data_IF_689906394402
#
_entry.id   IF_689906394402
#
_cell.length_a   1.000
_cell.length_b   1.000
_cell.length_c   1.000
_cell.angle_alpha   90.00
_cell.angle_beta   90.00
_cell.angle_gamma   90.00
#
_symmetry.space_group_name_H-M   'P 1'
#
loop_
_entity.id
_entity.type
_entity.pdbx_description
1 polymer ?
#
# COMPACT_ATOMS: atom_id res chain seq x y z
N UNK A 1 -2.04 14.91 1.20
CA UNK A 1 -1.77 13.20 1.94
C UNK A 1 -0.36 13.10 1.23
N UNK A 2 0.12 12.31 2.49
CA UNK A 2 1.63 11.46 1.38
C UNK A 2 1.11 10.68 0.84
N UNK A 3 2.14 9.85 0.28
CA UNK A 3 2.25 8.22 -0.44
C UNK A 3 1.51 7.24 0.47
N UNK A 4 2.22 7.07 1.46
CA UNK A 4 2.36 5.85 2.37
C UNK A 4 0.57 5.91 3.29
N UNK A 5 0.25 7.08 3.56
CA UNK A 5 -1.19 7.59 4.13
C UNK A 5 -1.83 7.19 3.25
N UNK A 6 -2.42 7.15 1.90
CA UNK A 6 -3.10 6.94 0.66
C UNK A 6 -3.36 5.12 0.64
N UNK A 7 -1.83 4.99 0.78
CA UNK A 7 -1.82 3.09 0.76
C UNK A 7 -2.23 3.03 2.18
N UNK A 8 -2.14 3.37 2.98
CA UNK A 8 -2.52 2.73 4.36
C UNK A 8 -4.47 2.88 4.64
N UNK A 9 -4.71 4.00 4.00
CA UNK A 9 -6.52 4.15 3.86
C UNK A 9 -6.84 3.03 2.82
N UNK A 10 -6.33 3.63 1.93
CA UNK A 10 -7.21 3.39 0.42
C UNK A 10 -6.62 1.82 0.56
N UNK A 11 -6.11 1.57 0.83
CA UNK A 11 -5.21 -0.46 0.45
C UNK A 11 -6.05 -1.29 1.75
N UNK A 12 -4.88 -0.53 2.80
CA UNK A 12 -5.14 -1.04 3.85
C UNK A 12 -6.05 -1.14 4.84
N UNK A 13 -6.80 -0.04 4.41
CA UNK A 13 -7.89 -0.13 5.38
C UNK A 13 -7.56 1.05 6.96
N UNK A 14 -6.69 0.75 6.97
CA UNK A 14 -6.23 1.29 8.43
C UNK A 14 -6.75 3.07 8.49
N UNK A 15 -7.10 3.07 9.77
CA UNK A 15 -7.67 4.56 10.06
C UNK A 15 -7.03 4.87 11.24
N UNK A 16 -6.94 6.67 10.52
CA UNK A 16 -6.32 7.74 11.15
C UNK A 16 -6.52 7.74 12.96
N UNK A 17 -5.90 7.54 13.71
CA UNK A 17 -6.07 7.50 15.57
C UNK A 17 -5.29 8.27 15.74
N UNK A 18 -4.40 9.06 15.54
CA UNK A 18 -3.65 10.14 15.69
C UNK A 18 -2.58 10.44 14.71
N UNK A 19 -1.79 12.08 14.62
CA UNK A 19 -0.76 12.08 13.95
C UNK A 19 0.05 11.27 13.52
N UNK A 20 0.32 10.65 14.50
CA UNK A 20 1.68 9.76 14.27
C UNK A 20 1.16 8.50 14.52
N UNK A 21 0.12 7.97 14.22
CA UNK A 21 -0.37 6.55 14.56
C UNK A 21 -1.52 6.28 13.59
N UNK A 22 -1.80 4.90 13.08
CA UNK A 22 -3.24 4.76 12.53
C UNK A 22 -3.18 3.15 13.53
N UNK A 23 -4.89 2.80 13.16
CA UNK A 23 -5.44 1.50 13.97
C UNK A 23 -5.74 0.73 12.45
N UNK A 24 -5.70 -0.32 12.86
CA UNK A 24 -5.57 -1.79 11.93
C UNK A 24 -6.76 -2.97 12.67
N UNK A 25 -8.13 -2.18 12.14
CA UNK A 25 -9.20 -3.22 12.88
C UNK A 25 -9.45 -4.14 12.51
N UNK A 26 -8.82 -5.16 11.60
CA UNK A 26 -8.43 -6.54 11.56
C UNK A 26 -7.70 -7.42 12.79
N UNK A 27 -6.79 -6.37 12.57
CA UNK A 27 -5.72 -7.00 13.65
C UNK A 27 -5.90 -6.35 15.53
N UNK A 28 -6.99 -5.22 15.44
CA UNK A 28 -7.17 -4.59 16.49
C UNK A 28 -5.92 -4.02 17.29
N UNK A 29 -4.69 -3.88 16.29
CA UNK A 29 -3.59 -3.40 16.69
C UNK A 29 -3.11 -1.40 16.52
N UNK A 30 -2.56 -1.06 17.33
CA UNK A 30 -2.12 -0.05 16.96
C UNK A 30 -0.50 0.51 15.97
N UNK A 31 -0.42 0.62 15.06
CA UNK A 31 0.78 0.94 14.03
C UNK A 31 1.25 2.26 13.94
N UNK A 32 2.41 2.60 14.31
CA UNK A 32 3.25 4.00 14.02
C UNK A 32 3.51 3.96 12.71
N UNK A 33 2.93 5.61 12.53
CA UNK A 33 3.29 5.57 11.06
C UNK A 33 5.13 5.65 10.75
N UNK A 34 5.94 5.43 11.54
CA UNK A 34 7.09 5.45 11.24
C UNK A 34 7.61 3.66 11.60
N UNK A 35 6.96 2.94 11.86
CA UNK A 35 7.19 1.33 11.93
C UNK A 35 6.90 1.30 10.28
N UNK A 36 5.93 1.53 9.69
CA UNK A 36 5.08 0.90 8.29
C UNK A 36 6.10 1.67 6.85
N UNK A 37 7.47 1.22 6.91
CA UNK A 37 8.40 1.61 5.76
C UNK A 37 8.03 1.18 4.54
N UNK A 38 7.38 0.38 3.64
CA UNK A 38 7.07 -0.32 2.99
C UNK A 38 8.21 -0.06 1.27
N UNK A 39 8.19 1.27 1.31
CA UNK A 39 9.45 1.93 -0.05
C UNK A 39 11.00 1.27 0.55
N UNK A 40 11.22 1.03 1.76
CA UNK A 40 12.53 0.56 2.41
C UNK A 40 12.58 -1.07 2.90
N UNK A 41 11.33 -1.09 3.38
CA UNK A 41 11.57 -2.48 3.86
C UNK A 41 10.09 -3.82 2.73
N UNK A 42 10.90 -4.69 1.98
CA UNK A 42 10.16 -4.97 1.38
C UNK A 42 9.14 -6.18 1.89
N UNK A 43 9.54 -6.85 3.40
CA UNK A 43 7.77 -7.67 3.97
C UNK A 43 6.72 -6.86 4.14
N UNK A 44 7.03 -5.16 4.61
CA UNK A 44 6.03 -3.96 4.36
C UNK A 44 5.37 -4.06 3.10
N UNK A 45 6.53 -3.98 2.22
CA UNK A 45 5.71 -3.81 0.59
C UNK A 45 4.58 -5.04 0.50
N UNK A 46 5.24 -6.55 0.29
CA UNK A 46 4.77 -7.56 0.67
C UNK A 46 3.27 -7.72 0.90
N UNK A 47 3.13 -7.21 2.42
CA UNK A 47 1.40 -6.69 3.10
C UNK A 47 0.51 -6.12 1.65
N UNK A 48 1.09 -5.32 1.29
CA UNK A 48 0.71 -4.51 -0.03
C UNK A 48 0.05 -5.52 -1.11
N UNK A 49 0.75 -6.03 -1.56
CA UNK A 49 1.32 -7.34 -2.45
C UNK A 49 -0.15 -8.34 -1.96
N UNK A 50 -0.26 -8.95 -0.75
CA UNK A 50 -1.47 -9.59 -0.63
C UNK A 50 -2.68 -8.93 -0.23
N UNK A 51 -2.83 -7.69 0.18
CA UNK A 51 -4.03 -7.11 0.43
C UNK A 51 -4.42 -7.05 -1.15
N UNK A 52 -3.72 -6.25 -1.60
CA UNK A 52 -4.67 -6.22 -3.23
C UNK A 52 -4.36 -7.32 -4.07
N UNK A 53 -3.92 -8.45 -4.07
CA UNK A 53 -4.55 -9.49 -4.28
C UNK A 53 -5.65 -10.21 -3.96
N UNK A 54 -5.69 -9.80 -2.33
CA UNK A 54 -7.20 -10.12 -1.44
C UNK A 54 -8.66 -9.60 -2.46
N UNK A 55 -7.87 -8.24 -2.77
CA UNK A 55 -8.80 -7.15 -3.66
C UNK A 55 -9.55 -7.57 -5.42
N UNK A 56 -8.62 -8.74 -5.50
CA UNK A 56 -8.99 -9.32 -6.89
C UNK A 56 -7.85 -8.48 -8.06
N UNK A 57 -6.89 -8.01 -7.28
CA UNK A 57 -5.43 -7.75 -8.77
C UNK A 57 -4.58 -8.73 -8.54
N UNK A 58 -4.18 -8.75 -9.66
CA UNK A 58 -3.04 -10.25 -10.42
C UNK A 58 -1.51 -9.46 -10.30
N UNK A 59 -1.04 -9.94 -9.04
CA UNK A 59 0.59 -9.30 -8.58
C UNK A 59 1.46 -10.11 -9.98
N UNK A 60 2.39 -8.99 -10.90
CA UNK A 60 3.55 -10.23 -11.39
C UNK A 60 4.51 -9.13 -11.41
N UNK A 61 5.17 -9.74 -11.47
CA UNK A 61 7.01 -9.08 -11.69
C UNK A 61 8.18 -9.80 -12.53
N UNK A 62 8.31 -8.53 -13.48
CA UNK A 62 9.72 -9.43 -14.24
C UNK A 62 11.30 -8.57 -13.66
N UNK A 63 11.61 -8.70 -12.30
CA UNK A 63 12.62 -8.61 -11.86
C UNK A 63 12.35 -7.99 -10.60
N UNK A 64 13.46 -7.46 -9.26
CA UNK A 64 13.02 -6.44 -8.66
C UNK A 64 12.87 -5.02 -9.18
N UNK A 65 12.98 -4.40 -10.56
CA UNK A 65 12.74 -3.06 -10.19
C UNK A 65 11.52 -2.77 -11.11
N UNK A 66 10.78 -3.56 -11.25
CA UNK A 66 9.31 -3.49 -12.36
C UNK A 66 8.03 -4.41 -11.65
N UNK A 67 7.11 -4.20 -11.41
CA UNK A 67 6.23 -4.67 -10.86
C UNK A 67 4.08 -4.63 -11.69
N UNK A 68 3.54 -4.94 -11.82
CA UNK A 68 2.48 -4.93 -11.86
C UNK A 68 1.53 -5.64 -11.50
N UNK A 69 0.51 -4.48 -11.04
CA UNK A 69 -1.21 -4.96 -10.73
C UNK A 69 -1.98 -5.29 -11.91
N UNK A 70 -2.38 -5.87 -12.28
CA UNK A 70 -2.85 -5.77 -13.49
C UNK A 70 -2.74 -5.41 -14.99
N UNK A 71 -3.22 -3.84 -14.96
CA UNK A 71 -2.62 -3.03 -16.00
C UNK A 71 -2.18 -1.67 -15.51
N UNK A 72 -2.03 -1.61 -14.02
CA UNK A 72 -0.89 -0.86 -13.59
C UNK A 72 0.36 -1.28 -13.39
N UNK A 73 0.73 -0.99 -14.18
CA UNK A 73 2.69 -0.72 -13.99
C UNK A 73 3.75 0.06 -13.27
N UNK A 74 4.46 -0.41 -12.55
CA UNK A 74 5.27 1.09 -12.03
C UNK A 74 6.27 0.37 -11.61
N UNK A 75 7.26 1.04 -11.52
CA UNK A 75 9.13 1.08 -11.56
C UNK A 75 9.19 1.43 -9.84
N UNK A 76 10.54 0.74 -9.76
CA UNK A 76 11.55 1.06 -8.26
C UNK A 76 12.88 1.18 -8.39
N UNK A 77 13.45 1.43 -7.47
CA UNK A 77 14.91 1.37 -7.54
C UNK A 77 15.05 -0.09 -6.81
N UNK A 78 14.14 -0.05 -5.83
CA UNK A 78 13.89 -1.67 -5.27
C UNK A 78 12.84 -2.64 -5.27
N UNK A 79 12.40 -3.72 -5.22
CA UNK A 79 11.42 -3.93 -5.44
C UNK A 79 10.38 -3.53 -4.09
N UNK A 80 10.48 -3.30 -2.99
CA UNK A 80 9.45 -2.88 -2.22
C UNK A 80 9.63 -1.30 -2.70
N UNK A 81 10.21 -0.66 -3.37
CA UNK A 81 9.90 0.55 -4.29
C UNK A 81 8.95 0.34 -5.16
N UNK A 82 9.11 -0.39 -6.03
CA UNK A 82 8.16 -0.62 -7.26
C UNK A 82 6.98 -0.98 -6.70
N UNK A 83 6.99 -1.84 -5.74
CA UNK A 83 5.40 -2.67 -5.18
C UNK A 83 4.96 -1.33 -4.86
N UNK A 84 5.66 -0.64 -3.26
CA UNK A 84 4.73 0.70 -2.88
C UNK A 84 4.40 1.49 -4.00
N UNK A 85 5.37 1.41 -5.27
CA UNK A 85 4.99 2.81 -6.30
C UNK A 85 3.73 2.42 -7.04
N UNK A 86 3.01 1.02 -7.27
CA UNK A 86 2.01 0.24 -7.87
C UNK A 86 0.76 0.32 -7.29
N UNK A 87 1.28 -0.05 -5.90
CA UNK A 87 0.04 -0.02 -4.92
C UNK A 87 -0.39 1.45 -4.87
N UNK A 88 0.81 2.63 -4.66
CA UNK A 88 -0.17 3.94 -4.31
C UNK A 88 -0.64 4.19 -5.89
N UNK A 89 -0.29 3.96 -7.04
CA UNK A 89 -1.16 4.66 -8.38
C UNK A 89 -2.25 3.87 -8.40
N UNK A 90 -2.98 2.84 -7.86
CA UNK A 90 -3.85 2.00 -7.30
C UNK A 90 -4.90 3.30 -6.48
N UNK A 91 -4.25 3.14 -5.50
CA UNK A 91 -4.61 3.70 -4.33
C UNK A 91 -5.62 5.56 -4.84
N UNK A 92 -4.41 5.91 -5.37
CA UNK A 92 -4.80 7.38 -6.22
C UNK A 92 -5.89 7.72 -7.13
N UNK A 93 -5.80 6.46 -8.23
CA UNK A 93 -6.29 6.70 -8.97
C UNK A 93 -7.92 5.97 -8.92
N UNK A 94 -8.09 4.95 -7.73
CA UNK A 94 -9.30 4.40 -7.01
C UNK A 94 -10.47 5.68 -7.08
N UNK A 95 -11.30 5.54 -7.40
CA UNK A 95 -12.74 5.98 -7.33
C UNK A 95 -13.23 5.97 -5.75
N UNK A 96 -13.13 5.81 -4.93
CA UNK A 96 -13.17 4.59 -3.72
C UNK A 96 -13.38 6.20 -3.23
N UNK A 97 -14.38 6.22 -2.19
CA UNK A 97 -15.65 7.43 -1.75
C UNK A 97 -15.13 8.22 -0.79
N UNK A 98 -14.59 9.03 -0.95
CA UNK A 98 -14.72 10.37 -0.32
C UNK A 98 -15.66 10.34 1.43
N UNK A 99 -16.60 10.12 1.14
CA UNK A 99 -17.11 9.62 2.47
C UNK A 99 -16.72 8.59 3.57
N UNK A 100 -15.75 7.91 3.41
CA UNK A 100 -14.61 7.24 4.37
C UNK A 100 -12.99 7.85 4.77
N UNK A 101 -13.47 9.45 4.36
CA UNK A 101 -12.54 10.31 5.05
C UNK A 101 -12.63 10.40 6.33
#
# INVERSE_FOLDING_TARGET
MNKIEIIARRILGWKLNRWDRWYDYEKEIFILVSEFQPEENLEHAMLLVEKLKELGFTYKTNGDLEVWFDDVCEKGETLAQAITNAAFSIADNSSIDEGWL
#
